data_IF_960630361127
#
_entry.id   IF_960630361127
#
_cell.length_a   1.000
_cell.length_b   1.000
_cell.length_c   1.000
_cell.angle_alpha   90.00
_cell.angle_beta   90.00
_cell.angle_gamma   90.00
#
_symmetry.space_group_name_H-M   'P 1'
#
loop_
_entity.id
_entity.type
_entity.pdbx_description
1 polymer ?
#
# COMPACT_ATOMS: atom_id res chain seq x y z
N UNK A 1 14.93 8.01 6.03
CA UNK A 1 13.78 7.46 5.27
C UNK A 1 13.63 7.99 3.79
N UNK A 2 13.33 6.81 3.26
CA UNK A 2 13.39 7.27 1.67
C UNK A 2 11.99 7.44 1.35
N UNK A 3 12.03 8.07 0.50
CA UNK A 3 10.16 8.63 0.64
C UNK A 3 10.07 7.42 -0.90
N UNK A 4 8.46 7.34 -0.98
CA UNK A 4 7.69 6.69 -1.77
C UNK A 4 7.41 7.75 -2.69
N UNK A 5 7.98 6.99 -4.53
CA UNK A 5 7.54 7.84 -5.03
C UNK A 5 5.94 8.07 -5.72
N UNK A 6 5.32 9.12 -5.95
CA UNK A 6 3.97 9.14 -6.36
C UNK A 6 2.97 7.65 -6.72
N UNK A 7 3.72 7.21 -8.25
CA UNK A 7 3.45 6.06 -8.77
C UNK A 7 3.56 4.98 -7.60
N UNK A 8 4.06 4.84 -6.83
CA UNK A 8 4.96 3.64 -5.91
C UNK A 8 3.21 3.92 -4.84
N UNK A 9 3.06 5.40 -4.28
CA UNK A 9 1.76 5.25 -3.46
C UNK A 9 0.72 4.70 -3.83
N UNK A 10 0.49 5.09 -5.45
CA UNK A 10 -0.79 4.90 -6.38
C UNK A 10 -0.96 3.81 -6.37
N UNK A 11 0.13 2.72 -6.64
CA UNK A 11 0.38 1.67 -6.67
C UNK A 11 0.18 0.42 -5.48
N UNK A 12 0.46 1.27 -4.55
CA UNK A 12 0.20 0.31 -3.13
C UNK A 12 -1.17 0.39 -2.32
N UNK A 13 -1.70 1.36 -2.79
CA UNK A 13 -3.12 1.99 -2.23
C UNK A 13 -3.99 1.50 -3.61
N UNK A 14 -3.54 1.27 -4.64
CA UNK A 14 -4.80 0.36 -5.61
C UNK A 14 -4.66 -1.48 -5.35
N UNK A 15 -3.56 -1.54 -5.25
CA UNK A 15 -3.08 -3.09 -4.78
C UNK A 15 -4.06 -3.66 -3.73
N UNK A 16 -3.94 -2.83 -2.68
CA UNK A 16 -4.34 -2.94 -1.76
C UNK A 16 -6.51 -2.74 -1.40
N UNK A 17 -6.91 -1.61 -2.11
CA UNK A 17 -7.93 -1.54 -2.75
C UNK A 17 -8.59 -2.82 -3.42
N UNK A 18 -7.75 -3.60 -4.03
CA UNK A 18 -8.34 -4.70 -4.85
C UNK A 18 -8.28 -5.84 -3.82
N UNK A 19 -7.18 -6.00 -3.03
CA UNK A 19 -7.56 -6.68 -1.84
C UNK A 19 -8.17 -7.24 -1.21
N UNK A 20 -9.00 -5.34 -1.28
CA UNK A 20 -10.29 -5.48 0.50
C UNK A 20 -11.34 -5.95 -0.42
N UNK A 21 -11.48 -5.22 -1.99
CA UNK A 21 -12.59 -5.67 -2.52
C UNK A 21 -13.15 -6.99 -2.94
N UNK A 22 -11.76 -7.71 -3.11
CA UNK A 22 -11.79 -9.73 -3.40
C UNK A 22 -12.20 -9.94 -2.04
N UNK A 23 -12.37 -9.38 -0.73
CA UNK A 23 -12.99 -9.78 0.56
C UNK A 23 -11.44 -10.16 1.35
N UNK A 24 -10.75 -9.67 0.89
CA UNK A 24 -9.19 -9.42 2.51
C UNK A 24 -9.65 -8.98 2.97
N UNK A 25 -9.28 -9.11 4.63
CA UNK A 25 -9.51 -8.72 6.18
C UNK A 25 -9.09 -7.22 6.04
N UNK A 26 -9.04 -6.05 6.42
CA UNK A 26 -9.08 -4.84 7.05
C UNK A 26 -8.33 -4.72 7.89
N UNK A 27 -7.12 -4.12 8.23
CA UNK A 27 -6.45 -4.05 8.95
C UNK A 27 -6.37 -2.85 9.98
N UNK A 28 -7.20 -2.02 9.76
CA UNK A 28 -8.36 -0.92 10.00
C UNK A 28 -9.53 -1.44 10.58
N UNK A 29 -10.64 -0.27 11.42
CA UNK A 29 -11.71 -1.15 11.27
C UNK A 29 -12.26 -0.24 10.18
N UNK A 30 -13.00 -0.71 9.54
CA UNK A 30 -13.99 -0.02 8.37
C UNK A 30 -15.67 0.73 9.01
N UNK A 31 -16.07 1.61 8.80
CA UNK A 31 -16.81 2.25 8.51
C UNK A 31 -17.87 1.68 7.40
N UNK A 32 -19.00 1.58 7.66
CA UNK A 32 -20.04 1.13 6.62
C UNK A 32 -20.10 1.69 5.36
N UNK A 33 -19.90 2.94 5.13
CA UNK A 33 -19.88 3.99 3.83
C UNK A 33 -18.34 3.73 3.44
N UNK A 34 -17.56 3.38 3.74
CA UNK A 34 -16.10 3.43 3.33
C UNK A 34 -16.01 2.52 1.91
N UNK A 35 -15.60 2.62 1.30
CA UNK A 35 -15.23 2.07 0.22
C UNK A 35 -13.82 1.31 0.17
N UNK A 36 -13.81 0.46 -0.47
CA UNK A 36 -12.13 -0.57 -0.12
C UNK A 36 -11.06 0.47 -0.61
N UNK A 37 -11.21 1.75 -1.39
CA UNK A 37 -9.95 2.49 -1.35
C UNK A 37 -9.86 3.65 -0.29
N UNK A 38 -10.83 3.83 0.60
CA UNK A 38 -11.09 4.54 1.36
C UNK A 38 -10.42 3.61 2.46
N UNK A 39 -10.66 2.76 3.00
CA UNK A 39 -9.89 2.07 3.63
C UNK A 39 -8.40 2.00 3.53
N UNK A 40 -8.40 1.48 2.30
CA UNK A 40 -6.66 1.00 1.52
C UNK A 40 -5.83 2.18 2.20
N UNK A 41 -6.33 3.40 1.41
CA UNK A 41 -5.50 4.81 1.74
C UNK A 41 -5.31 4.84 3.56
N UNK A 42 -6.83 4.55 4.40
CA UNK A 42 -6.16 4.90 5.44
C UNK A 42 -4.95 4.02 6.22
N UNK A 43 -5.38 2.86 5.73
CA UNK A 43 -4.25 1.84 6.33
C UNK A 43 -2.84 2.13 5.74
N UNK A 44 -2.66 2.93 4.95
CA UNK A 44 -1.43 3.65 4.29
C UNK A 44 -0.91 4.20 5.01
N UNK A 45 -1.91 5.32 5.60
CA UNK A 45 -1.67 6.86 6.05
C UNK A 45 -1.24 6.06 7.67
N UNK A 46 -1.72 5.39 7.98
CA UNK A 46 -1.28 4.80 9.84
C UNK A 46 -0.48 3.76 9.50
N UNK A 47 0.31 3.42 8.45
CA UNK A 47 1.50 2.62 8.07
C UNK A 47 1.58 1.45 8.49
N UNK A 48 0.04 0.68 8.54
CA UNK A 48 -0.05 -0.43 8.91
C UNK A 48 0.12 -1.39 8.02
N UNK A 49 0.43 -1.73 6.94
CA UNK A 49 0.25 -2.68 5.56
C UNK A 49 1.72 -3.22 5.71
N UNK A 50 1.59 -4.64 5.66
CA UNK A 50 2.93 -4.68 5.69
C UNK A 50 3.33 -6.08 4.34
N UNK A 51 3.99 -4.02 3.39
CA UNK A 51 4.27 -4.49 2.39
C UNK A 51 5.58 -3.43 2.17
N UNK A 52 6.23 -3.94 0.87
CA UNK A 52 7.54 -3.35 0.81
C UNK A 52 7.44 -3.46 -0.72
N UNK A 53 8.10 -1.89 -0.92
CA UNK A 53 8.63 -1.73 -2.64
C UNK A 53 9.76 -2.23 -3.19
N UNK A 54 10.00 -2.99 -4.28
CA UNK A 54 10.98 -3.61 -4.65
C UNK A 54 11.48 -2.53 -5.81
N UNK A 55 12.69 -1.86 -5.60
CA UNK A 55 13.08 -1.35 -6.68
C UNK A 55 14.39 -1.96 -7.68
N UNK A 56 13.87 -2.24 -8.73
CA UNK A 56 14.97 -2.60 -9.70
C UNK A 56 15.62 -1.57 -10.33
N UNK A 57 17.06 -1.46 -10.62
CA UNK A 57 18.09 -0.56 -11.21
C UNK A 57 18.40 -0.90 -12.43
N UNK A 58 18.61 -0.28 -13.64
CA UNK A 58 19.25 -0.95 -15.01
C UNK A 58 20.48 -1.51 -14.68
N UNK A 59 21.12 -1.49 -12.95
CA UNK A 59 22.57 -1.78 -13.36
C UNK A 59 22.36 -3.73 -12.76
N UNK A 60 20.68 -3.53 -12.53
CA UNK A 60 20.55 -4.86 -11.95
C UNK A 60 20.80 -5.33 -10.56
N UNK A 61 20.54 -3.76 -9.81
CA UNK A 61 20.64 -3.42 -8.58
C UNK A 61 19.22 -3.50 -7.66
N UNK A 62 18.93 -4.01 -6.62
CA UNK A 62 17.50 -3.73 -5.53
C UNK A 62 17.63 -3.26 -4.74
N UNK A 63 16.85 -2.54 -4.61
CA UNK A 63 16.66 -1.69 -3.39
C UNK A 63 15.02 -1.52 -2.48
N UNK A 64 15.45 -2.72 -1.25
CA UNK A 64 14.06 -2.72 -0.80
C UNK A 64 13.53 -1.37 0.27
N UNK A 65 12.31 -1.17 0.10
CA UNK A 65 11.64 0.27 0.43
C UNK A 65 10.61 -0.08 1.23
N UNK A 66 10.45 -0.10 2.84
CA UNK A 66 9.72 -0.80 3.68
C UNK A 66 8.40 0.43 3.83
N UNK A 67 7.64 0.09 3.75
CA UNK A 67 6.12 1.15 4.04
C UNK A 67 6.14 1.79 5.61
N UNK A 68 6.34 1.10 6.47
CA UNK A 68 6.61 1.22 7.73
C UNK A 68 7.98 2.04 8.05
#
# INVERSE_FOLDING_TARGET
MKRLTRFEIARIIGARALQLALGAPPLVKPSKEETPYMVAKREFEQKVLPIAVIRTYADGSTERVEIG
#
